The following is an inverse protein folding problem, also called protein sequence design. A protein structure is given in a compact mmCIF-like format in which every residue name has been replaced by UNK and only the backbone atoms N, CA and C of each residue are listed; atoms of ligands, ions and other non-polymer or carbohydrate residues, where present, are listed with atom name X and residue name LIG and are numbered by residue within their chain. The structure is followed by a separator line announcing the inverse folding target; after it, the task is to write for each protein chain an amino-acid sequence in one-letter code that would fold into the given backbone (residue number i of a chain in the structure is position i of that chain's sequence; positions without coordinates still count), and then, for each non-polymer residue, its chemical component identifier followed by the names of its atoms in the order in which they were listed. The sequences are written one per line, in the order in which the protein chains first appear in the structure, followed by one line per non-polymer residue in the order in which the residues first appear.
data_IF_051860509075
#
_entry.id   IF_051860509075
#
_cell.length_a   1.000
_cell.length_b   1.000
_cell.length_c   1.000
_cell.angle_alpha   90.00
_cell.angle_beta   90.00
_cell.angle_gamma   90.00
#
_symmetry.space_group_name_H-M   'P 1'
#
loop_
_entity.id
_entity.type
_entity.pdbx_description
1 polymer ?
#
# COMPACT_ATOMS: atom_id res chain seq x y z
N UNK A 1 -34.84 3.47 4.58
CA UNK A 1 -33.73 4.28 3.55
C UNK A 1 -32.53 2.70 3.43
N UNK A 2 -32.22 2.34 2.29
CA UNK A 2 -31.42 1.76 2.03
C UNK A 2 -29.92 2.13 1.95
N UNK A 3 -28.79 1.91 2.80
CA UNK A 3 -27.34 2.14 2.72
C UNK A 3 -27.10 2.48 2.15
N UNK A 4 -26.11 3.65 1.40
CA UNK A 4 -25.81 3.83 0.48
C UNK A 4 -24.65 3.00 0.28
N UNK A 5 -24.94 1.72 -0.70
CA UNK A 5 -23.52 0.79 -0.82
C UNK A 5 -22.38 1.38 -1.51
N UNK A 6 -21.43 0.72 -1.24
CA UNK A 6 -20.13 0.92 -1.82
C UNK A 6 -20.10 1.33 -3.17
N UNK A 7 -18.81 2.28 -3.31
CA UNK A 7 -18.80 2.73 -5.03
C UNK A 7 -18.50 1.55 -5.96
N UNK A 8 -19.40 1.53 -7.06
CA UNK A 8 -19.02 0.38 -8.12
C UNK A 8 -17.78 -0.73 -8.15
N UNK A 9 -16.42 0.51 -8.32
CA UNK A 9 -15.03 -0.38 -7.85
C UNK A 9 -14.91 -0.70 -6.59
N UNK A 10 -15.14 0.04 -5.63
CA UNK A 10 -14.78 -0.32 -4.09
C UNK A 10 -15.64 -2.25 -3.97
N UNK A 11 -16.79 -1.82 -4.38
CA UNK A 11 -17.54 -3.11 -4.17
C UNK A 11 -16.87 -4.58 -5.49
N UNK A 12 -16.22 -3.95 -6.44
CA UNK A 12 -15.65 -5.03 -6.73
C UNK A 12 -14.19 -5.63 -6.04
N UNK A 13 -13.59 -4.54 -5.78
CA UNK A 13 -12.77 -4.89 -4.87
C UNK A 13 -13.37 -6.06 -3.98
N UNK A 14 -14.40 -5.12 -3.45
CA UNK A 14 -15.03 -6.45 -1.83
C UNK A 14 -15.11 -7.83 -1.95
N UNK A 15 -15.82 -7.84 -3.15
CA UNK A 15 -16.47 -9.36 -3.44
C UNK A 15 -15.07 -10.12 -3.91
N UNK A 16 -14.20 -10.08 -4.68
CA UNK A 16 -12.59 -10.21 -5.21
C UNK A 16 -12.25 -10.70 -3.71
N UNK A 17 -11.74 -9.72 -2.77
CA UNK A 17 -11.30 -9.90 -1.63
C UNK A 17 -12.24 -11.01 -0.87
N UNK A 18 -13.58 -10.63 -1.07
CA UNK A 18 -14.33 -12.06 -0.12
C UNK A 18 -13.83 -13.62 -0.85
N UNK A 19 -13.76 -13.65 -2.49
CA UNK A 19 -13.26 -14.84 -2.70
C UNK A 19 -11.97 -15.28 -2.52
N UNK A 20 -11.18 -14.51 -2.44
CA UNK A 20 -9.71 -14.93 -1.65
C UNK A 20 -9.58 -15.10 -0.57
N UNK A 21 -10.29 -14.30 0.64
CA UNK A 21 -9.98 -14.74 1.74
C UNK A 21 -10.58 -15.81 2.47
N UNK A 22 -11.90 -16.47 1.69
CA UNK A 22 -12.88 -17.33 1.93
C UNK A 22 -12.80 -18.70 1.16
N UNK A 23 -11.41 -18.75 0.14
CA UNK A 23 -10.66 -19.95 -0.19
C UNK A 23 -9.14 -19.48 0.02
N UNK A 24 -8.86 -19.48 1.08
CA UNK A 24 -6.82 -19.84 1.01
C UNK A 24 -6.52 -20.69 0.61
N UNK A 25 -7.38 -21.81 0.74
CA UNK A 25 -6.68 -23.33 -0.39
C UNK A 25 -6.44 -23.31 -1.64
N UNK A 26 -6.68 -21.88 -2.42
CA UNK A 26 -6.30 -21.28 -4.26
C UNK A 26 -5.06 -20.45 -3.62
N UNK A 27 -4.93 -20.04 -3.06
CA UNK A 27 -3.70 -19.24 -2.52
C UNK A 27 -2.19 -20.43 -2.08
N UNK A 28 -1.48 -20.19 -3.30
CA UNK A 28 -0.39 -20.74 -3.76
C UNK A 28 0.72 -20.39 -2.76
N UNK A 29 1.75 -20.09 -3.10
CA UNK A 29 3.44 -19.97 -3.39
C UNK A 29 3.21 -18.58 -3.23
N UNK A 30 4.39 -17.89 -1.74
CA UNK A 30 4.61 -16.46 -2.05
C UNK A 30 6.28 -16.25 -2.29
N UNK A 31 6.25 -15.91 -3.49
CA UNK A 31 7.50 -15.22 -4.06
C UNK A 31 8.29 -14.13 -3.39
N UNK A 32 9.21 -14.03 -3.32
CA UNK A 32 10.12 -12.51 -2.85
C UNK A 32 10.70 -11.75 -3.89
N UNK A 33 10.53 -10.64 -4.76
CA UNK A 33 11.39 -9.55 -5.56
C UNK A 33 12.62 -9.43 -4.92
N UNK A 34 14.06 -9.52 -5.23
CA UNK A 34 14.79 -9.24 -4.55
C UNK A 34 15.30 -7.45 -5.52
N UNK A 35 16.28 -7.11 -4.55
CA UNK A 35 16.90 -5.64 -5.12
C UNK A 35 17.99 -6.32 -5.89
N UNK A 36 17.80 -6.22 -7.45
CA UNK A 36 19.13 -6.59 -8.28
C UNK A 36 20.46 -5.53 -7.81
N UNK A 37 21.57 -5.89 -8.13
CA UNK A 37 22.80 -4.85 -8.19
C UNK A 37 22.87 -3.44 -9.17
N UNK A 38 22.13 -4.21 -10.10
CA UNK A 38 21.64 -3.22 -11.49
C UNK A 38 20.21 -3.52 -12.19
N UNK A 39 19.73 -2.27 -12.38
CA UNK A 39 18.31 -2.05 -12.87
C UNK A 39 18.26 -2.42 -14.33
N UNK A 40 17.40 -3.43 -14.88
CA UNK A 40 17.14 -3.14 -16.23
C UNK A 40 16.43 -2.67 -17.01
N UNK A 41 16.46 -1.65 -18.21
CA UNK A 41 15.34 -0.69 -18.57
C UNK A 41 14.07 -1.71 -18.57
N UNK A 42 13.14 -0.93 -17.94
CA UNK A 42 11.74 -1.50 -18.03
C UNK A 42 11.35 -2.02 -16.27
N UNK A 43 12.56 -1.99 -15.58
CA UNK A 43 11.99 -2.21 -14.11
C UNK A 43 11.53 -1.73 -13.31
N UNK A 44 10.16 -1.82 -12.58
CA UNK A 44 9.62 -1.04 -11.69
C UNK A 44 10.28 -1.44 -10.30
N UNK A 45 10.73 -0.66 -9.69
CA UNK A 45 11.10 0.19 -8.54
C UNK A 45 10.58 1.52 -8.22
N UNK A 46 9.64 0.66 -7.01
CA UNK A 46 8.42 2.10 -5.92
C UNK A 46 9.08 1.50 -4.90
N UNK A 47 8.98 2.71 -4.01
CA UNK A 47 9.50 3.21 -2.38
C UNK A 47 8.19 2.00 -1.53
N UNK A 48 7.45 1.63 -2.03
CA UNK A 48 6.27 1.12 -1.46
C UNK A 48 6.50 -0.37 -1.59
N UNK A 49 5.95 -1.10 -0.53
CA UNK A 49 5.81 -2.60 -0.34
C UNK A 49 4.62 -2.96 -1.58
N UNK A 50 4.61 -4.05 -2.26
CA UNK A 50 3.75 -4.38 -2.79
C UNK A 50 3.64 -5.56 -3.13
N UNK A 51 2.33 -6.14 -3.30
CA UNK A 51 1.86 -7.43 -3.53
C UNK A 51 1.14 -7.70 -4.89
N UNK A 52 1.67 -8.54 -5.61
CA UNK A 52 0.61 -9.18 -6.92
C UNK A 52 0.75 -10.86 -6.61
N UNK A 53 -0.62 -10.80 -6.83
CA UNK A 53 -1.50 -11.87 -6.80
C UNK A 53 -2.23 -12.42 -8.01
N UNK A 54 -2.02 -13.48 -8.59
CA UNK A 54 -2.01 -14.24 -9.90
C UNK A 54 -3.47 -15.25 -9.95
N UNK A 55 -4.26 -14.01 -10.29
CA UNK A 55 -5.52 -14.49 -9.80
C UNK A 55 -6.10 -15.81 -11.32
N UNK A 56 -5.27 -15.66 -12.14
CA UNK A 56 -5.71 -16.47 -13.38
C UNK A 56 -4.42 -16.26 -14.23
N UNK A 57 -3.92 -17.24 -15.17
CA UNK A 57 -3.61 -17.17 -16.10
C UNK A 57 -1.58 -17.01 -15.44
N UNK A 58 -0.64 -16.77 -16.27
CA UNK A 58 0.56 -16.64 -16.04
C UNK A 58 1.52 -15.49 -15.68
N UNK A 59 1.93 -14.87 -14.81
CA UNK A 59 2.78 -13.81 -14.77
C UNK A 59 4.21 -13.81 -14.57
N UNK A 60 5.13 -13.40 -15.53
CA UNK A 60 6.26 -13.96 -14.71
C UNK A 60 6.97 -12.27 -14.46
N UNK A 61 8.44 -12.77 -13.35
CA UNK A 61 9.29 -11.22 -13.50
C UNK A 61 10.60 -12.28 -13.77
N UNK A 62 11.72 -11.41 -14.70
CA UNK A 62 12.36 -11.65 -15.51
C UNK A 62 13.77 -11.16 -14.76
N UNK A 63 13.60 -10.74 -13.15
CA UNK A 63 15.03 -10.89 -12.25
C UNK A 63 15.06 -11.79 -11.80
N UNK A 64 14.16 -12.67 -11.53
CA UNK A 64 14.77 -14.14 -10.94
C UNK A 64 14.31 -15.38 -11.86
N UNK A 65 15.16 -15.92 -12.23
CA UNK A 65 14.84 -17.50 -12.75
C UNK A 65 13.73 -18.39 -12.07
N UNK A 66 13.22 -18.15 -11.43
CA UNK A 66 12.81 -19.02 -10.28
C UNK A 66 11.31 -18.29 -10.35
N UNK A 67 10.98 -16.85 -10.92
CA UNK A 67 10.12 -16.38 -10.81
C UNK A 67 9.68 -15.73 -12.36
N UNK A 68 9.85 -16.51 -13.33
CA UNK A 68 10.10 -16.38 -14.55
C UNK A 68 8.42 -16.62 -14.96
N UNK A 69 7.51 -17.43 -14.32
CA UNK A 69 6.34 -17.86 -14.32
C UNK A 69 5.83 -18.49 -12.86
N UNK A 70 4.93 -17.39 -12.76
CA UNK A 70 3.67 -17.70 -11.54
C UNK A 70 2.74 -18.20 -12.01
N UNK A 71 2.19 -19.32 -11.55
CA UNK A 71 0.78 -19.52 -11.79
C UNK A 71 -0.35 -19.39 -11.11
N UNK A 72 -1.81 -19.53 -11.68
CA UNK A 72 -3.01 -18.80 -10.66
C UNK A 72 -2.35 -19.43 -9.15
N UNK A 73 -2.83 -18.79 -8.46
CA UNK A 73 -3.11 -18.66 -6.76
C UNK A 73 -1.54 -18.10 -6.65
N UNK A 74 -0.68 -18.49 -6.91
CA UNK A 74 0.40 -18.03 -6.75
C UNK A 74 0.34 -16.40 -6.91
N UNK A 75 1.38 -15.92 -6.17
CA UNK A 75 1.91 -14.31 -5.40
C UNK A 75 2.79 -14.10 -5.02
N UNK A 76 3.57 -12.34 -5.84
CA UNK A 76 5.16 -12.16 -5.99
C UNK A 76 4.69 -11.13 -4.53
N UNK A 77 5.40 -10.80 -3.56
CA UNK A 77 5.89 -9.99 -2.94
C UNK A 77 6.71 -9.07 -3.25
N UNK A 78 6.76 -7.70 -3.39
CA UNK A 78 7.63 -7.19 -3.80
C UNK A 78 8.37 -6.08 -2.56
N UNK A 79 9.34 -5.70 -1.98
CA UNK A 79 9.37 -5.27 -0.76
C UNK A 79 9.52 -3.82 -1.35
N UNK A 80 9.47 -2.83 -0.53
CA UNK A 80 10.09 -1.61 -0.73
C UNK A 80 11.37 -1.67 -1.18
N UNK A 81 11.21 -0.47 -2.30
CA UNK A 81 12.84 -0.39 -2.74
C UNK A 81 13.37 -1.66 -3.97
N UNK A 82 12.46 -3.01 -3.90
CA UNK A 82 12.75 -4.36 -4.52
C UNK A 82 12.41 -3.78 -5.74
N UNK A 83 12.65 -4.32 -7.12
CA UNK A 83 12.05 -3.98 -8.19
C UNK A 83 11.88 -5.62 -8.87
N UNK A 84 10.99 -5.27 -10.02
CA UNK A 84 10.44 -6.47 -11.02
C UNK A 84 10.50 -5.96 -11.82
N UNK A 85 10.38 -7.04 -13.06
CA UNK A 85 10.66 -6.62 -14.23
C UNK A 85 9.57 -7.76 -15.56
N UNK A 86 8.16 -6.90 -15.30
CA UNK A 86 7.08 -7.84 -15.84
C UNK A 86 6.96 -8.44 -16.91
N UNK A 87 6.54 -9.59 -17.14
CA UNK A 87 6.32 -10.08 -18.76
C UNK A 87 5.01 -10.59 -18.82
N UNK A 88 5.05 -10.15 -19.82
CA UNK A 88 3.67 -9.62 -20.59
C UNK A 88 2.78 -11.20 -21.66
N UNK A 89 3.78 -12.15 -21.98
CA UNK A 89 4.16 -12.97 -22.99
C UNK A 89 2.34 -13.68 -23.13
N UNK A 90 2.18 -13.79 -22.09
CA UNK A 90 0.93 -14.77 -21.34
C UNK A 90 -0.57 -14.00 -20.92
N UNK A 91 -1.57 -14.87 -21.26
CA UNK A 91 -2.77 -13.81 -20.66
C UNK A 91 -2.76 -13.81 -19.32
N UNK A 92 -3.13 -12.73 -18.72
CA UNK A 92 -3.45 -12.82 -16.78
C UNK A 92 -3.91 -11.94 -16.29
N UNK A 93 -5.16 -12.26 -14.97
CA UNK A 93 -5.62 -11.66 -14.55
C UNK A 93 -4.81 -11.27 -13.02
N UNK A 94 -4.50 -10.00 -12.74
CA UNK A 94 -3.37 -9.73 -11.67
C UNK A 94 -4.16 -9.08 -10.67
N UNK A 95 -3.95 -8.75 -9.43
CA UNK A 95 -4.15 -8.15 -8.51
C UNK A 95 -3.33 -7.52 -7.72
N UNK A 96 -2.89 -6.55 -7.97
CA UNK A 96 -2.23 -5.73 -7.47
C UNK A 96 -2.08 -4.48 -6.16
N UNK A 97 -1.64 -5.18 -4.95
CA UNK A 97 -1.79 -4.23 -3.75
C UNK A 97 -0.45 -3.55 -3.44
N UNK A 98 -0.60 -2.25 -3.70
CA UNK A 98 0.79 -1.42 -3.03
C UNK A 98 0.25 -0.66 -1.93
N UNK A 99 0.83 -0.39 -0.62
CA UNK A 99 1.41 -0.18 0.56
C UNK A 99 1.69 0.48 0.95
N UNK A 100 1.47 1.90 0.86
CA UNK A 100 1.67 3.11 1.10
C UNK A 100 1.16 3.54 2.57
N UNK A 101 2.00 4.42 2.96
CA UNK A 101 2.32 4.95 4.72
C UNK A 101 0.57 5.62 4.75
N UNK A 102 -0.17 6.49 3.71
CA UNK A 102 -1.26 6.59 4.29
C UNK A 102 -2.27 6.55 3.35
N UNK A 103 -1.75 5.21 2.25
CA UNK A 103 -3.16 4.63 1.40
C UNK A 103 -2.82 3.58 0.74
N UNK A 104 -3.88 2.86 1.09
CA UNK A 104 -3.86 1.69 0.32
C UNK A 104 -4.57 1.61 -1.63
N UNK A 105 -3.46 0.96 -2.58
CA UNK A 105 -3.78 1.41 -3.57
C UNK A 105 -4.01 -0.25 -4.35
N UNK A 106 -5.12 -0.05 -4.58
CA UNK A 106 -5.81 -1.78 -5.29
C UNK A 106 -5.95 -1.27 -6.96
N UNK A 107 -5.19 -2.12 -7.75
CA UNK A 107 -5.09 -2.28 -9.19
C UNK A 107 -5.77 -3.85 -9.44
N UNK A 108 -6.59 -4.12 -10.32
CA UNK A 108 -6.67 -5.00 -11.21
C UNK A 108 -6.31 -5.10 -12.59
N UNK A 109 -5.73 -5.82 -13.23
CA UNK A 109 -5.17 -5.91 -14.72
C UNK A 109 -5.94 -7.17 -15.02
N UNK A 110 -6.04 -7.00 -16.30
CA UNK A 110 -6.85 -8.13 -17.14
C UNK A 110 -5.71 -7.94 -18.52
N UNK A 111 -4.96 -8.53 -18.82
CA UNK A 111 -3.80 -8.54 -20.02
C UNK A 111 -4.77 -9.28 -21.16
N UNK A 112 -6.40 -9.63 -21.16
CA UNK A 112 -7.18 -10.23 -21.95
C UNK A 112 -7.46 -8.66 -23.28
N UNK A 113 -7.91 -7.76 -22.09
CA UNK A 113 -8.92 -6.48 -22.23
C UNK A 113 -7.78 -5.72 -22.80
N UNK A 114 -6.90 -5.27 -21.86
CA UNK A 114 -5.71 -4.40 -21.71
C UNK A 114 -4.06 -4.79 -21.27
N UNK A 115 -3.57 -3.46 -22.27
CA UNK A 115 -1.91 -3.51 -21.36
C UNK A 115 -1.83 -3.68 -19.93
N UNK A 116 -0.61 -4.71 -19.52
CA UNK A 116 -0.41 -4.40 -18.06
C UNK A 116 -0.08 -3.15 -17.23
N UNK A 117 0.53 -2.28 -18.64
CA UNK A 117 0.61 -0.99 -18.44
C UNK A 117 -0.59 -0.47 -17.74
N UNK A 118 -1.71 -0.37 -18.20
CA UNK A 118 -2.92 0.36 -17.39
C UNK A 118 -4.09 -0.83 -16.97
N UNK A 119 -4.45 -0.41 -15.69
CA UNK A 119 -5.29 -1.33 -14.97
C UNK A 119 -6.56 -1.59 -15.10
N UNK A 120 -7.68 -2.32 -15.04
CA UNK A 120 -8.70 -2.14 -16.03
C UNK A 120 -9.56 -1.86 -14.73
N UNK A 121 -9.06 -2.26 -13.23
CA UNK A 121 -9.63 -1.16 -12.29
C UNK A 121 -9.08 -0.29 -11.20
N UNK A 122 -9.07 0.58 -11.06
CA UNK A 122 -8.15 0.82 -9.74
C UNK A 122 -8.90 1.60 -8.62
N UNK A 123 -8.84 1.58 -7.63
CA UNK A 123 -8.68 2.57 -6.93
C UNK A 123 -7.79 2.59 -5.35
N UNK A 124 -8.12 4.35 -4.67
CA UNK A 124 -7.25 4.37 -3.87
C UNK A 124 -7.95 4.62 -2.43
N UNK A 125 -7.98 3.51 -1.51
CA UNK A 125 -8.37 3.69 -0.03
C UNK A 125 -7.71 4.44 1.00
N UNK A 126 -7.66 4.97 1.97
CA UNK A 126 -7.42 5.48 2.93
C UNK A 126 -6.43 4.22 3.74
N UNK A 127 -5.14 4.25 4.22
CA UNK A 127 -4.90 3.29 4.78
C UNK A 127 -4.74 2.67 5.86
N UNK A 128 -5.63 1.81 6.49
CA UNK A 128 -5.61 1.06 7.54
C UNK A 128 -4.21 0.74 8.27
N UNK A 129 -2.95 1.19 8.10
CA UNK A 129 -1.70 1.11 8.90
C UNK A 129 -1.88 1.77 9.79
N UNK A 130 -2.57 1.03 11.28
CA UNK A 130 -2.51 0.41 12.49
C UNK A 130 -1.76 -0.36 12.26
N UNK A 131 -0.45 -0.34 13.85
CA UNK A 131 0.77 -0.84 13.59
C UNK A 131 0.67 -2.31 13.44
N UNK A 132 -0.31 -2.93 13.58
CA UNK A 132 -0.79 -4.63 12.96
C UNK A 132 -0.19 -4.91 11.43
N UNK A 133 -0.97 -3.55 10.78
CA UNK A 133 -0.50 -3.77 9.27
C UNK A 133 1.27 -3.69 8.80
N UNK A 134 1.63 -2.32 9.54
CA UNK A 134 2.67 -2.22 9.53
C UNK A 134 4.00 -3.02 10.06
N UNK A 135 3.58 -3.91 10.94
CA UNK A 135 4.14 -5.08 11.72
C UNK A 135 4.47 -6.30 10.82
N UNK A 136 2.84 -6.64 10.05
CA UNK A 136 2.80 -7.85 9.32
C UNK A 136 4.01 -7.16 8.09
N UNK A 137 3.89 -6.28 7.25
CA UNK A 137 4.89 -5.96 6.18
C UNK A 137 6.00 -5.85 6.42
N UNK A 138 6.23 -5.26 7.96
CA UNK A 138 7.76 -5.85 8.26
C UNK A 138 8.05 -7.13 8.35
N UNK A 139 7.32 -7.99 8.73
CA UNK A 139 7.60 -8.86 9.30
C UNK A 139 8.07 -10.19 7.67
N UNK A 140 6.85 -9.64 6.97
CA UNK A 140 7.41 -9.74 5.45
C UNK A 140 8.55 -9.66 4.84
N UNK A 141 8.62 -8.30 5.30
CA UNK A 141 9.99 -7.96 4.60
C UNK A 141 11.39 -8.36 5.30
N UNK A 142 11.21 -9.03 6.08
CA UNK A 142 12.19 -9.42 7.00
C UNK A 142 12.06 -11.09 6.43
N UNK A 143 11.18 -12.24 6.24
CA UNK A 143 10.93 -12.97 5.60
C UNK A 143 11.66 -13.29 4.35
N UNK A 144 11.55 -11.96 3.30
CA UNK A 144 12.15 -11.89 2.12
C UNK A 144 13.40 -12.35 1.93
N UNK A 145 14.52 -11.93 3.21
CA UNK A 145 15.21 -12.53 3.40
C UNK A 145 15.49 -14.40 3.36
N UNK A 146 14.81 -14.52 3.77
CA UNK A 146 14.82 -16.46 4.10
C UNK A 146 13.21 -17.08 3.35
N UNK A 147 13.14 -16.88 2.42
CA UNK A 147 11.68 -17.48 1.64
C UNK A 147 11.55 -18.51 1.76
N UNK A 148 12.18 -19.24 2.59
CA UNK A 148 11.71 -21.06 2.34
C UNK A 148 10.91 -21.53 3.40
N UNK A 149 9.99 -20.64 4.59
CA UNK A 149 8.76 -20.76 5.84
C UNK A 149 7.98 -20.59 5.34
N UNK A 150 7.34 -21.23 3.94
CA UNK A 150 6.24 -20.93 3.24
C UNK A 150 5.00 -21.26 4.69
N UNK A 151 5.11 -21.82 5.41
CA UNK A 151 4.31 -22.36 6.34
C UNK A 151 3.95 -21.30 7.16
N UNK A 152 4.72 -20.24 7.60
CA UNK A 152 4.74 -19.04 7.80
C UNK A 152 4.07 -18.03 7.26
N UNK A 153 4.90 -17.77 6.34
CA UNK A 153 4.59 -16.94 4.63
C UNK A 153 3.37 -16.37 4.49
N UNK A 154 2.67 -17.70 4.38
CA UNK A 154 1.01 -18.01 3.78
C UNK A 154 -0.08 -17.27 4.63
N UNK A 155 0.16 -17.74 6.10
CA UNK A 155 -0.73 -17.49 6.78
C UNK A 155 -0.96 -15.96 7.24
N UNK A 156 0.72 -15.23 7.24
CA UNK A 156 1.29 -13.87 7.39
C UNK A 156 0.48 -13.19 6.11
N UNK A 157 1.03 -13.35 4.71
CA UNK A 157 0.21 -12.81 3.94
C UNK A 157 -2.01 -13.17 3.88
N UNK A 158 -2.24 -14.12 4.16
CA UNK A 158 -3.54 -14.29 4.33
C UNK A 158 -3.64 -13.20 5.12
N UNK A 159 -3.39 -13.17 6.63
CA UNK A 159 -3.96 -11.67 7.50
C UNK A 159 -3.74 -10.56 6.94
N UNK A 160 -2.95 -10.35 6.27
CA UNK A 160 -2.78 -8.89 5.25
C UNK A 160 -3.83 -8.68 4.51
N UNK A 161 -4.61 -9.81 3.80
CA UNK A 161 -5.46 -10.11 3.11
C UNK A 161 -7.05 -9.62 3.60
N UNK A 162 -6.97 -10.68 4.79
CA UNK A 162 -8.05 -10.00 5.70
C UNK A 162 -8.35 -8.38 6.22
N UNK A 163 -6.66 -7.78 6.49
CA UNK A 163 -6.88 -6.46 6.81
C UNK A 163 -7.55 -5.54 5.59
N UNK A 164 -6.87 -6.24 4.41
CA UNK A 164 -6.81 -5.74 3.23
C UNK A 164 -8.73 -5.10 2.77
N UNK A 165 -9.53 -6.64 3.20
CA UNK A 165 -10.75 -6.57 3.31
C UNK A 165 -11.62 -5.78 3.80
N UNK A 166 -11.23 -5.88 5.25
CA UNK A 166 -11.67 -4.90 6.14
C UNK A 166 -12.03 -3.20 5.41
N UNK A 167 -10.86 -2.84 5.03
CA UNK A 167 -10.45 -1.37 4.68
C UNK A 167 -11.44 -1.37 3.50
N UNK A 168 -11.49 -2.01 2.30
CA UNK A 168 -12.65 -2.21 1.07
C UNK A 168 -13.75 -2.20 1.88
N UNK A 169 -14.61 -2.58 2.95
CA UNK A 169 -15.49 -2.94 3.34
C UNK A 169 -15.98 -1.54 4.01
N UNK A 170 -15.14 -0.88 4.13
CA UNK A 170 -15.40 0.69 5.20
C UNK A 170 -15.99 1.17 4.02
N UNK A 171 -17.55 2.01 4.99
CA UNK A 171 -17.96 2.85 4.27
C UNK A 171 -17.58 4.65 3.56
N UNK A 172 -17.43 5.33 2.92
CA UNK A 172 -16.84 6.28 2.78
C UNK A 172 -17.36 7.35 2.98
N UNK A 173 -16.50 7.69 4.24
CA UNK A 173 -17.10 8.75 5.62
C UNK A 173 -17.42 8.00 7.06
N UNK A 174 -16.85 6.96 7.40
CA UNK A 174 -16.33 6.40 8.80
C UNK A 174 -14.72 6.67 8.46
N UNK A 175 -13.61 7.16 7.82
CA UNK A 175 -12.41 7.29 7.61
C UNK A 175 -12.37 8.50 9.06
N UNK A 176 -11.43 8.07 9.47
CA UNK A 176 -10.57 8.75 10.80
C UNK A 176 -10.83 10.39 10.53
N UNK A 177 -11.67 11.35 11.18
CA UNK A 177 -11.80 12.91 10.82
C UNK A 177 -10.25 13.47 10.41
N UNK A 178 -10.44 14.08 9.25
CA UNK A 178 -9.51 14.66 8.37
C UNK A 178 -8.11 15.83 8.91
N UNK A 179 -8.29 15.78 10.10
CA UNK A 179 -7.27 16.33 10.96
C UNK A 179 -6.46 15.06 11.21
N UNK A 180 -6.74 14.21 12.10
CA UNK A 180 -6.10 13.31 12.50
C UNK A 180 -5.34 12.17 11.68
N UNK A 181 -5.78 12.30 10.45
CA UNK A 181 -5.39 11.46 8.88
C UNK A 181 -3.92 12.50 8.38
N UNK A 182 -4.71 13.94 8.22
CA UNK A 182 -3.56 15.01 8.19
C UNK A 182 -2.18 15.40 9.20
N UNK A 183 -2.38 14.61 10.42
CA UNK A 183 -1.59 14.89 11.59
C UNK A 183 -0.79 13.93 11.51
N UNK A 184 -1.64 12.33 11.24
CA UNK A 184 -0.45 11.48 11.00
C UNK A 184 0.27 11.30 9.76
N UNK A 185 -0.28 12.05 8.55
CA UNK A 185 0.24 11.98 7.37
C UNK A 185 1.36 12.87 7.48
N UNK A 186 1.14 14.04 8.02
CA UNK A 186 2.62 15.15 8.60
C UNK A 186 3.87 14.52 9.32
N UNK A 187 3.53 13.59 10.23
CA UNK A 187 4.20 13.19 11.35
C UNK A 187 4.78 12.12 10.41
N UNK A 188 3.84 11.27 9.39
CA UNK A 188 5.31 10.37 8.78
C UNK A 188 5.98 10.91 7.69
N UNK A 189 5.69 11.86 7.15
CA UNK A 189 6.03 12.67 6.38
C UNK A 189 7.45 13.22 7.08
N UNK A 190 7.30 13.73 7.99
CA UNK A 190 8.66 14.27 8.66
C UNK A 190 9.66 12.85 9.13
N UNK A 191 8.88 11.60 9.75
CA UNK A 191 10.00 10.88 9.67
C UNK A 191 10.61 10.12 8.98
N UNK A 192 10.05 10.25 7.67
CA UNK A 192 10.69 10.07 6.39
C UNK A 192 11.72 10.84 5.80
N UNK A 193 11.86 12.01 5.91
CA UNK A 193 12.05 13.07 5.47
C UNK A 193 13.21 13.63 6.49
N UNK A 194 12.96 14.02 7.65
CA UNK A 194 14.02 14.10 8.63
C UNK A 194 15.32 13.24 8.78
N UNK A 195 15.82 12.22 8.72
CA UNK A 195 17.09 11.58 8.79
C UNK A 195 18.10 11.97 7.67
N UNK A 196 17.14 13.24 6.72
CA UNK A 196 18.15 13.79 5.77
C UNK A 196 18.43 15.07 5.24
N UNK A 197 17.18 16.15 6.08
CA UNK A 197 17.48 17.21 5.67
C UNK A 197 17.02 18.28 7.02
N UNK A 198 17.44 19.47 6.60
CA UNK A 198 17.37 20.60 7.79
C UNK A 198 15.69 20.41 7.89
N UNK A 199 15.31 20.94 8.97
CA UNK A 199 13.84 21.35 9.15
C UNK A 199 12.85 22.31 8.09
N UNK A 200 13.45 23.58 8.42
CA UNK A 200 13.13 24.67 7.15
C UNK A 200 13.27 24.82 6.05
N UNK A 201 14.18 23.67 5.24
CA UNK A 201 14.39 23.02 3.48
C UNK A 201 13.07 21.93 3.26
N UNK A 202 12.59 20.99 4.55
CA UNK A 202 11.62 20.63 4.51
C UNK A 202 9.81 21.17 4.40
N UNK A 203 9.64 21.90 5.54
CA UNK A 203 8.48 22.81 5.34
C UNK A 203 8.11 23.45 3.82
N UNK A 204 9.23 23.74 3.28
CA UNK A 204 9.17 24.99 2.35
C UNK A 204 9.15 23.62 1.02
N UNK A 205 9.43 22.77 0.74
CA UNK A 205 9.75 21.39 -0.42
C UNK A 205 7.63 21.08 0.24
N UNK A 206 7.00 20.98 1.26
CA UNK A 206 5.64 20.40 1.63
C UNK A 206 5.11 21.38 1.09
N UNK A 207 5.24 22.72 1.32
CA UNK A 207 3.89 23.64 0.77
C UNK A 207 3.94 23.70 -0.60
N UNK A 208 5.05 23.50 -1.07
CA UNK A 208 5.17 23.67 -2.89
C UNK A 208 4.29 22.26 -3.60
N UNK A 209 4.78 21.24 -2.93
CA UNK A 209 4.05 20.04 -2.87
C UNK A 209 2.36 19.72 -3.07
N UNK A 210 1.71 20.11 -2.44
CA UNK A 210 0.05 19.91 -1.95
C UNK A 210 -0.55 21.33 -1.59
N UNK A 211 -1.28 21.80 -2.53
CA UNK A 211 -2.07 23.19 -2.69
C UNK A 211 -3.24 23.19 -1.75
N UNK A 212 -3.73 21.91 -1.36
CA UNK A 212 -4.78 21.64 -0.46
C UNK A 212 -4.65 21.89 0.59
N UNK A 213 -4.40 22.52 1.58
CA UNK A 213 -4.78 22.77 3.06
C UNK A 213 -5.23 24.29 3.22
N UNK A 214 -6.32 24.02 3.54
CA UNK A 214 -7.31 25.20 3.75
C UNK A 214 -6.21 26.26 4.73
N UNK A 215 -6.71 27.27 4.50
CA UNK A 215 -5.95 28.67 4.81
C UNK A 215 -6.21 28.67 6.58
N UNK A 216 -7.34 27.88 7.23
CA UNK A 216 -7.72 27.32 8.65
C UNK A 216 -6.93 26.69 9.22
N UNK A 217 -6.48 25.47 8.42
CA UNK A 217 -5.25 24.58 9.01
C UNK A 217 -3.79 25.05 9.11
N UNK A 218 -3.57 26.18 8.12
CA UNK A 218 -2.07 27.13 8.38
C UNK A 218 -2.18 27.21 9.77
N UNK A 219 -3.04 28.58 10.39
CA UNK A 219 -3.53 29.33 11.48
C UNK A 219 -3.22 28.35 12.90
N UNK A 220 -3.76 27.06 12.99
CA UNK A 220 -4.29 26.11 13.55
C UNK A 220 -2.96 25.44 13.83
N UNK A 221 -2.03 25.11 12.60
CA UNK A 221 -0.35 24.42 12.65
C UNK A 221 0.77 25.46 13.19
N UNK A 222 0.50 26.74 12.87
CA UNK A 222 1.91 27.61 13.22
C UNK A 222 2.06 27.80 14.98
N UNK A 223 0.57 27.78 15.09
CA UNK A 223 0.41 27.93 17.12
C UNK A 223 1.15 26.51 18.02
N UNK A 224 1.21 25.37 16.63
CA UNK A 224 1.53 24.19 17.52
C UNK A 224 3.03 23.87 17.25
N UNK A 225 3.33 24.58 15.90
CA UNK A 225 4.96 24.37 15.66
C UNK A 225 5.82 25.13 16.81
N UNK A 226 5.25 26.42 17.22
CA UNK A 226 5.32 27.77 18.00
C UNK A 226 5.31 26.80 19.51
N UNK A 227 4.40 26.16 19.82
CA UNK A 227 4.22 25.55 21.23
C UNK A 227 5.05 24.28 21.13
N UNK A 228 5.61 23.66 20.66
CA UNK A 228 6.49 23.01 20.52
C UNK A 228 8.36 23.61 20.95
N UNK A 229 8.31 24.54 20.57
CA UNK A 229 9.89 24.53 21.15
C UNK A 229 9.78 25.39 22.61
N UNK A 230 8.61 25.85 23.30
CA UNK A 230 8.16 26.28 24.86
C UNK A 230 7.81 24.75 25.77
N UNK A 231 8.95 24.56 26.37
CA UNK A 231 8.88 23.56 27.86
C UNK A 231 7.20 23.92 28.13
N UNK A 232 6.16 23.19 28.24
CA UNK A 232 5.21 22.94 29.24
C UNK A 232 3.97 23.78 28.89
N UNK A 233 2.76 23.26 28.39
CA UNK A 233 1.42 24.04 28.84
C UNK A 233 0.49 23.41 28.57
N UNK A 234 -0.04 23.28 29.87
CA UNK A 234 -1.63 22.52 29.99
C UNK A 234 -2.73 23.17 29.41
N UNK A 235 -3.58 22.02 28.88
CA UNK A 235 -5.15 21.81 27.83
C UNK A 235 -6.11 22.71 28.91
N UNK A 236 -6.08 24.17 28.63
CA UNK A 236 -7.60 24.53 29.05
C UNK A 236 -8.45 24.65 28.27
N UNK A 237 -9.37 23.73 28.04
CA UNK A 237 -10.51 24.00 27.56
C UNK A 237 -11.19 25.06 27.43
N UNK A 238 -11.91 26.21 26.25
CA UNK A 238 -13.15 27.00 26.39
C UNK A 238 -13.92 26.46 25.76
N UNK A 239 -15.46 26.57 25.35
CA UNK A 239 -16.21 26.86 25.69
C UNK A 239 -17.08 27.42 25.12
#
# INVERSE_FOLDING_TARGET
MKAPGLPADQQFFADLFSGLVLNPQLLGRVWFASQPASLPVGSLCIDFPRLDIVLRGEYGNLLEAKQQRLVEGEMLFIPARAANLPVNNKPVMLLSLVFAPTWLGLSFYDSRTTSLLHPARQIQLPSLQRGEGEAMLTALTHLSRSPLEQNIIQPLVLSLLHLCRSVVNMPPGNSQPRGDFLYHSICNWFRIIMPSRSPARAWRSFLISRPIICQNCLLSMERCVLSSMCVGCEWRRRG
#
